data_IF_729806434886
#
_entry.id   IF_729806434886
#
_cell.length_a   1.000
_cell.length_b   1.000
_cell.length_c   1.000
_cell.angle_alpha   90.00
_cell.angle_beta   90.00
_cell.angle_gamma   90.00
#
_symmetry.space_group_name_H-M   'P 1'
#
loop_
_entity.id
_entity.type
_entity.pdbx_description
1 polymer ?
#
# COMPACT_ATOMS: atom_id res chain seq x y z
N UNK A 1 -21.86 9.20 -30.75
CA UNK A 1 -21.33 11.04 -30.70
C UNK A 1 -19.74 10.96 -30.60
N UNK A 2 -19.58 10.95 -32.02
CA UNK A 2 -17.61 11.14 -32.12
C UNK A 2 -17.40 12.36 -31.09
N UNK A 3 -17.67 12.70 -29.97
CA UNK A 3 -16.86 13.53 -29.30
C UNK A 3 -15.68 13.50 -29.40
N UNK A 4 -14.84 14.35 -30.79
CA UNK A 4 -13.39 14.72 -30.43
C UNK A 4 -13.04 15.45 -29.56
N UNK A 5 -12.62 15.27 -28.55
CA UNK A 5 -12.25 15.87 -27.40
C UNK A 5 -10.46 16.42 -28.30
N UNK A 6 -10.46 17.52 -28.65
CA UNK A 6 -9.43 18.71 -29.06
C UNK A 6 -8.42 18.57 -27.97
N UNK A 7 -7.27 18.03 -27.72
CA UNK A 7 -6.70 18.75 -26.22
C UNK A 7 -5.62 19.58 -27.02
N UNK A 8 -5.56 20.76 -25.97
CA UNK A 8 -4.90 21.82 -26.37
C UNK A 8 -3.31 21.38 -26.53
N UNK A 9 -2.33 22.02 -27.22
CA UNK A 9 -1.17 22.24 -27.77
C UNK A 9 -0.47 22.48 -26.19
N UNK A 10 0.29 22.76 -25.59
CA UNK A 10 0.78 23.31 -24.51
C UNK A 10 1.46 22.16 -23.43
N UNK A 11 1.31 22.68 -22.32
CA UNK A 11 1.99 21.87 -20.91
C UNK A 11 0.80 21.64 -19.99
N UNK A 12 0.11 20.57 -19.89
CA UNK A 12 -0.82 20.13 -19.05
C UNK A 12 -0.34 19.60 -17.46
N UNK A 13 -0.66 19.96 -16.53
CA UNK A 13 -0.27 19.16 -14.85
C UNK A 13 -1.32 18.40 -14.90
N UNK A 14 -0.24 17.50 -14.45
CA UNK A 14 -1.77 15.73 -13.96
C UNK A 14 -1.27 14.91 -13.07
N UNK A 15 -1.66 13.95 -12.89
CA UNK A 15 -1.13 13.03 -11.92
C UNK A 15 -0.66 11.90 -12.76
N UNK A 16 0.57 11.16 -12.46
CA UNK A 16 1.25 10.01 -12.69
C UNK A 16 0.30 8.99 -12.27
N UNK A 17 0.51 8.14 -12.98
CA UNK A 17 -0.59 6.88 -13.06
C UNK A 17 0.20 5.39 -12.94
N UNK A 18 1.47 5.22 -12.86
CA UNK A 18 2.32 3.87 -12.51
C UNK A 18 2.31 3.67 -11.31
N UNK A 19 2.08 4.16 -9.73
CA UNK A 19 1.88 3.36 -8.73
C UNK A 19 1.20 4.65 -7.86
N UNK A 20 1.48 4.17 -6.55
CA UNK A 20 0.05 4.43 -5.60
C UNK A 20 0.58 6.37 -5.57
N UNK A 21 1.83 6.73 -5.13
CA UNK A 21 2.21 7.54 -4.98
C UNK A 21 1.51 8.76 -5.94
N UNK A 22 0.84 8.70 -7.27
CA UNK A 22 -0.07 9.73 -7.70
C UNK A 22 1.27 10.78 -7.94
N UNK A 23 2.12 11.01 -8.53
CA UNK A 23 3.62 12.16 -8.20
C UNK A 23 2.93 12.79 -9.55
N UNK A 24 2.44 14.56 -9.23
CA UNK A 24 2.49 15.39 -10.08
C UNK A 24 3.33 15.34 -11.34
N UNK A 25 2.81 15.39 -12.38
CA UNK A 25 3.76 15.71 -13.66
C UNK A 25 3.30 16.73 -14.64
N UNK A 26 4.19 17.44 -15.26
CA UNK A 26 3.73 17.95 -16.48
C UNK A 26 4.11 17.22 -17.77
N UNK A 27 2.76 16.94 -18.66
CA UNK A 27 2.72 16.75 -20.20
C UNK A 27 2.48 17.07 -20.76
N UNK A 28 3.55 17.61 -21.83
CA UNK A 28 3.87 18.14 -23.14
C UNK A 28 2.91 18.15 -24.17
N UNK A 29 2.22 18.76 -24.93
CA UNK A 29 0.98 18.22 -25.87
C UNK A 29 1.70 19.03 -27.21
N UNK A 30 2.00 18.89 -28.38
CA UNK A 30 2.01 19.52 -29.39
C UNK A 30 1.26 18.78 -30.69
N UNK A 31 0.45 19.11 -31.03
CA UNK A 31 -0.09 19.08 -32.55
C UNK A 31 -1.23 17.64 -31.75
N UNK A 32 -1.77 17.36 -30.59
CA UNK A 32 -2.45 16.00 -30.40
C UNK A 32 -1.72 15.06 -29.82
N UNK A 33 -0.20 15.06 -30.14
CA UNK A 33 0.82 14.35 -29.17
C UNK A 33 1.35 14.42 -27.88
N UNK A 34 1.83 13.41 -27.79
CA UNK A 34 2.30 13.41 -26.06
C UNK A 34 4.06 13.95 -26.45
N UNK A 35 3.88 14.75 -26.33
CA UNK A 35 5.95 14.75 -26.76
C UNK A 35 6.72 14.20 -25.48
N UNK A 36 6.38 14.85 -23.97
CA UNK A 36 7.51 14.74 -23.15
C UNK A 36 6.63 14.53 -21.53
N UNK A 37 7.08 13.98 -20.63
CA UNK A 37 6.77 14.38 -19.45
C UNK A 37 7.80 14.70 -18.36
N UNK A 38 7.59 15.80 -17.63
CA UNK A 38 8.52 16.21 -16.91
C UNK A 38 8.03 15.86 -15.12
N UNK A 39 8.17 16.39 -14.16
CA UNK A 39 7.88 16.30 -12.55
C UNK A 39 7.28 17.87 -12.35
N UNK A 40 6.34 18.13 -11.79
CA UNK A 40 5.71 19.54 -11.82
C UNK A 40 6.38 19.25 -10.20
N UNK A 41 6.95 20.95 -10.08
CA UNK A 41 7.86 20.77 -9.07
C UNK A 41 7.15 21.32 -7.56
N UNK A 42 6.40 22.00 -7.56
CA UNK A 42 5.44 22.70 -6.45
C UNK A 42 4.66 21.82 -5.74
N UNK A 43 4.50 20.53 -6.32
CA UNK A 43 3.99 19.05 -5.70
C UNK A 43 4.58 18.65 -4.21
N UNK A 44 3.85 18.63 -3.03
CA UNK A 44 4.34 18.32 -2.07
C UNK A 44 4.77 17.14 -1.53
N UNK A 45 4.15 16.04 -2.37
CA UNK A 45 5.00 14.42 -1.85
C UNK A 45 6.09 14.62 -2.94
N UNK A 46 5.87 14.53 -4.71
CA UNK A 46 6.87 14.35 -5.24
C UNK A 46 7.90 15.17 -5.56
N UNK A 47 7.65 16.51 -4.95
CA UNK A 47 8.54 17.97 -4.67
C UNK A 47 9.63 17.80 -6.05
N UNK A 48 8.97 17.81 -7.24
CA UNK A 48 9.96 18.35 -8.05
C UNK A 48 10.26 17.20 -8.67
N UNK A 49 10.46 15.94 -8.65
CA UNK A 49 10.61 14.68 -9.02
C UNK A 49 9.86 13.82 -9.24
N UNK A 50 10.09 12.86 -10.57
CA UNK A 50 9.54 11.46 -10.81
C UNK A 50 10.29 10.23 -11.06
N UNK A 51 10.18 9.11 -11.33
CA UNK A 51 10.73 8.13 -11.01
C UNK A 51 11.17 7.47 -12.72
N UNK A 52 12.19 6.18 -12.86
CA UNK A 52 11.90 6.00 -13.80
C UNK A 52 10.83 5.67 -14.65
N UNK A 53 10.13 5.08 -13.45
CA UNK A 53 8.78 4.54 -14.49
C UNK A 53 8.31 5.56 -14.53
N UNK A 54 7.94 6.19 -14.10
CA UNK A 54 6.84 7.68 -14.72
C UNK A 54 7.62 8.81 -15.66
N UNK A 55 8.89 8.27 -15.48
CA UNK A 55 9.73 8.64 -16.91
C UNK A 55 9.09 8.06 -18.45
N UNK A 56 9.18 6.62 -17.84
CA UNK A 56 8.77 5.58 -19.55
C UNK A 56 7.27 5.87 -19.85
N UNK A 57 6.48 6.18 -19.13
CA UNK A 57 5.34 6.35 -19.20
C UNK A 57 4.57 6.73 -20.56
N UNK A 58 5.19 7.61 -21.34
CA UNK A 58 5.19 7.96 -22.35
C UNK A 58 5.62 6.62 -23.61
N UNK A 59 6.96 5.91 -22.88
CA UNK A 59 7.03 5.03 -23.68
C UNK A 59 6.16 3.41 -24.27
N UNK A 60 5.53 3.32 -22.75
CA UNK A 60 4.31 2.50 -22.54
C UNK A 60 3.15 2.83 -23.30
N UNK A 61 2.94 4.52 -23.31
CA UNK A 61 1.64 4.94 -24.02
C UNK A 61 1.83 4.29 -25.33
N UNK A 62 3.00 4.99 -25.92
CA UNK A 62 2.80 4.74 -27.24
C UNK A 62 3.55 3.70 -28.00
N UNK A 63 3.56 2.51 -27.11
CA UNK A 63 4.17 1.02 -27.49
C UNK A 63 3.57 0.34 -28.43
N UNK A 64 4.71 -0.10 -29.58
CA UNK A 64 3.94 -0.47 -30.36
C UNK A 64 2.85 -1.92 -30.30
N UNK A 65 3.27 -2.59 -29.04
CA UNK A 65 2.24 -3.96 -29.10
C UNK A 65 0.70 -3.24 -27.60
N UNK A 66 0.75 -2.45 -28.05
CA UNK A 66 -0.07 -2.16 -27.49
C UNK A 66 -1.81 -1.74 -27.94
N UNK A 67 -2.56 -2.82 -27.10
CA UNK A 67 -3.92 -2.97 -28.07
C UNK A 67 -4.72 -1.76 -27.70
N UNK A 68 -4.97 -1.33 -29.23
CA UNK A 68 -5.82 0.00 -29.29
C UNK A 68 -7.23 -0.57 -29.93
N UNK A 69 -7.67 -2.07 -29.93
CA UNK A 69 -8.67 -2.08 -30.30
C UNK A 69 -9.21 -3.43 -29.56
N UNK A 70 -10.58 -3.64 -29.65
CA UNK A 70 -11.14 -4.80 -28.69
C UNK A 70 -10.14 -6.35 -29.75
N UNK A 71 -10.68 -7.43 -28.89
CA UNK A 71 -9.87 -8.61 -29.65
C UNK A 71 -10.66 -9.60 -29.37
N UNK A 72 -10.91 -10.31 -30.43
CA UNK A 72 -12.20 -11.46 -30.42
C UNK A 72 -11.24 -12.73 -30.35
N UNK A 73 -11.13 -14.01 -29.08
CA UNK A 73 -10.89 -14.91 -29.90
C UNK A 73 -11.23 -16.17 -30.17
N UNK A 74 -10.96 -16.64 -31.68
CA UNK A 74 -10.92 -17.55 -32.16
C UNK A 74 -11.18 -18.89 -31.82
N UNK A 75 -11.70 -20.01 -32.63
CA UNK A 75 -12.05 -21.03 -32.03
C UNK A 75 -10.62 -22.03 -32.17
N UNK A 76 -9.66 -21.16 -33.06
CA UNK A 76 -8.26 -21.92 -33.32
C UNK A 76 -7.41 -21.13 -32.72
N UNK A 77 -7.83 -20.61 -31.13
CA UNK A 77 -6.95 -20.14 -30.08
C UNK A 77 -6.34 -18.55 -30.84
N UNK A 78 -6.26 -18.28 -32.15
CA UNK A 78 -5.94 -17.06 -32.29
C UNK A 78 -6.71 -15.76 -31.85
N UNK A 79 -6.62 -14.12 -32.36
CA UNK A 79 -7.15 -13.23 -31.84
C UNK A 79 -7.22 -12.33 -33.54
N UNK A 80 -8.33 -12.12 -33.46
CA UNK A 80 -9.08 -11.06 -34.68
C UNK A 80 -10.00 -9.84 -34.04
N UNK A 81 -9.28 -8.69 -34.93
CA UNK A 81 -9.36 -7.12 -33.80
C UNK A 81 -11.03 -7.51 -34.58
N UNK A 82 -11.57 -6.91 -33.57
CA UNK A 82 -12.91 -6.53 -34.13
C UNK A 82 -13.82 -4.82 -33.85
N UNK A 83 -14.39 -4.26 -34.18
CA UNK A 83 -15.41 -2.97 -34.05
C UNK A 83 -15.19 -2.98 -32.62
N UNK A 84 -15.42 -1.47 -31.61
CA UNK A 84 -15.75 -1.63 -30.24
C UNK A 84 -17.37 -1.88 -30.28
N UNK A 85 -18.12 -1.33 -31.16
CA UNK A 85 -19.64 -1.50 -31.36
C UNK A 85 -19.43 -2.82 -31.15
N UNK A 86 -19.37 -3.79 -31.86
CA UNK A 86 -19.27 -5.28 -32.49
C UNK A 86 -19.08 -6.14 -30.99
N UNK A 87 -17.90 -5.56 -30.47
CA UNK A 87 -17.55 -6.40 -29.23
C UNK A 87 -18.65 -6.07 -27.83
N UNK A 88 -19.29 -4.92 -28.06
CA UNK A 88 -20.25 -4.15 -26.69
C UNK A 88 -21.81 -4.56 -27.04
N UNK A 89 -22.03 -5.49 -28.59
CA UNK A 89 -23.52 -5.80 -28.60
C UNK A 89 -22.91 -7.43 -28.67
N UNK A 90 -21.75 -8.01 -28.62
CA UNK A 90 -21.81 -9.57 -28.55
C UNK A 90 -21.73 -9.55 -26.98
N UNK A 91 -21.15 -9.17 -26.16
CA UNK A 91 -21.06 -8.89 -24.26
C UNK A 91 -22.51 -8.59 -23.98
N UNK A 92 -23.27 -7.89 -24.39
CA UNK A 92 -24.56 -7.46 -23.96
C UNK A 92 -25.69 -8.30 -24.18
N UNK A 93 -25.13 -9.13 -25.33
CA UNK A 93 -26.41 -10.38 -25.91
C UNK A 93 -26.08 -11.71 -25.20
N UNK A 94 -25.03 -11.95 -24.69
CA UNK A 94 -24.17 -12.77 -23.96
C UNK A 94 -24.32 -12.96 -22.47
N UNK A 95 -24.66 -11.25 -21.91
CA UNK A 95 -24.54 -10.87 -20.46
C UNK A 95 -26.13 -11.43 -20.33
N UNK A 96 -26.99 -11.06 -21.24
CA UNK A 96 -28.25 -10.91 -21.07
C UNK A 96 -28.89 -12.34 -21.34
N UNK A 97 -28.52 -13.36 -22.18
CA UNK A 97 -29.04 -14.37 -22.28
C UNK A 97 -28.43 -15.61 -20.79
N UNK A 98 -27.29 -15.11 -20.21
CA UNK A 98 -27.20 -15.22 -19.34
C UNK A 98 -28.23 -15.33 -17.91
N UNK A 99 -28.59 -14.07 -17.91
CA UNK A 99 -29.69 -13.50 -17.23
C UNK A 99 -31.16 -13.89 -17.51
N UNK A 100 -31.47 -13.96 -18.36
CA UNK A 100 -32.53 -14.64 -18.83
C UNK A 100 -32.75 -16.48 -18.53
N UNK A 101 -31.15 -17.44 -18.74
CA UNK A 101 -31.51 -18.79 -18.54
C UNK A 101 -31.21 -19.23 -16.95
N UNK A 102 -30.47 -17.90 -16.22
CA UNK A 102 -29.78 -18.37 -15.32
C UNK A 102 -30.14 -16.97 -14.13
N UNK A 103 -31.02 -16.10 -14.15
CA UNK A 103 -30.79 -15.05 -13.25
C UNK A 103 -30.26 -13.96 -13.41
N UNK A 104 -30.22 -12.68 -12.64
CA UNK A 104 -29.35 -11.87 -12.64
C UNK A 104 -28.16 -12.14 -12.13
N UNK A 105 -28.14 -12.75 -11.17
CA UNK A 105 -27.08 -13.22 -10.18
C UNK A 105 -25.44 -14.47 -11.14
N UNK A 106 -26.09 -14.92 -11.83
CA UNK A 106 -25.06 -15.66 -13.05
C UNK A 106 -23.89 -14.69 -13.20
N UNK A 107 -23.98 -13.54 -13.61
CA UNK A 107 -23.30 -12.46 -13.88
C UNK A 107 -22.76 -11.86 -12.47
N UNK A 108 -21.28 -11.76 -12.44
CA UNK A 108 -20.30 -10.94 -11.86
C UNK A 108 -19.76 -10.21 -12.15
N UNK A 109 -18.85 -9.19 -11.42
CA UNK A 109 -17.94 -8.09 -11.73
C UNK A 109 -17.01 -8.71 -10.78
N UNK A 110 -15.73 -8.44 -11.18
CA UNK A 110 -14.35 -8.69 -9.89
C UNK A 110 -13.58 -7.76 -10.59
N UNK A 111 -12.77 -6.70 -9.79
CA UNK A 111 -12.01 -5.17 -9.72
C UNK A 111 -10.84 -5.52 -9.43
N UNK A 112 -9.82 -5.69 -9.83
CA UNK A 112 -8.52 -5.15 -8.91
C UNK A 112 -8.30 -3.46 -8.37
N UNK A 113 -7.78 -3.58 -7.10
CA UNK A 113 -7.21 -1.95 -6.93
C UNK A 113 -6.66 -1.46 -8.28
N UNK A 114 -7.09 -0.70 -8.50
CA UNK A 114 -6.39 0.15 -9.33
C UNK A 114 -5.83 1.41 -9.08
N UNK A 115 -5.29 1.69 -8.44
CA UNK A 115 -4.19 3.16 -8.10
C UNK A 115 -5.02 4.16 -7.94
N UNK A 116 -6.13 3.94 -7.30
CA UNK A 116 -7.32 4.93 -7.14
C UNK A 116 -8.20 5.36 -7.87
N UNK A 117 -8.83 4.42 -8.80
CA UNK A 117 -9.84 4.80 -9.56
C UNK A 117 -11.12 4.75 -9.55
N UNK A 118 -11.16 4.99 -8.68
CA UNK A 118 -12.43 4.99 -7.92
C UNK A 118 -13.79 5.67 -8.93
N UNK A 119 -13.35 6.52 -9.58
CA UNK A 119 -14.37 6.69 -10.92
C UNK A 119 -15.01 5.46 -11.41
N UNK A 120 -13.93 4.95 -12.08
CA UNK A 120 -13.85 3.67 -13.06
C UNK A 120 -14.86 2.62 -12.08
N UNK A 121 -14.59 2.36 -10.83
CA UNK A 121 -14.83 1.09 -9.48
C UNK A 121 -16.45 1.88 -9.58
N UNK A 122 -17.08 2.69 -9.65
CA UNK A 122 -18.38 3.73 -9.05
C UNK A 122 -18.74 3.39 -10.35
N UNK A 123 -18.57 3.71 -11.72
CA UNK A 123 -19.06 3.20 -13.01
C UNK A 123 -19.48 1.68 -12.67
N UNK A 124 -18.19 0.72 -12.66
CA UNK A 124 -18.71 -0.53 -12.40
C UNK A 124 -20.02 -1.01 -11.48
N UNK A 125 -19.73 -0.46 -10.16
CA UNK A 125 -20.57 -0.94 -8.97
C UNK A 125 -22.02 -0.64 -9.54
N UNK A 126 -22.29 0.85 -10.39
CA UNK A 126 -23.74 1.08 -11.05
C UNK A 126 -23.94 0.11 -12.04
N UNK A 127 -23.28 -0.16 -12.80
CA UNK A 127 -23.69 -1.11 -14.22
C UNK A 127 -24.17 -2.24 -12.96
N UNK A 128 -23.03 -2.87 -12.59
CA UNK A 128 -23.69 -4.63 -12.42
C UNK A 128 -24.89 -4.29 -10.94
N UNK A 129 -25.29 -3.37 -10.60
CA UNK A 129 -26.30 -3.44 -9.93
C UNK A 129 -27.43 -3.17 -10.52
N UNK A 130 -27.41 -2.08 -11.36
CA UNK A 130 -28.72 -1.46 -12.27
C UNK A 130 -28.67 -2.82 -13.70
N UNK A 131 -27.72 -3.62 -13.69
CA UNK A 131 -28.15 -5.32 -14.46
C UNK A 131 -28.81 -6.14 -13.34
N UNK A 132 -28.74 -5.66 -11.94
CA UNK A 132 -29.59 -6.44 -11.06
C UNK A 132 -28.93 -7.66 -10.43
N UNK A 133 -27.76 -7.93 -10.65
CA UNK A 133 -26.92 -8.77 -10.00
C UNK A 133 -26.20 -7.71 -8.78
N UNK A 134 -25.92 -8.57 -7.30
CA UNK A 134 -25.22 -8.14 -6.46
C UNK A 134 -23.64 -8.44 -6.35
N UNK A 135 -23.29 -9.02 -7.29
CA UNK A 135 -22.27 -10.33 -7.44
C UNK A 135 -21.30 -8.71 -8.02
N UNK A 136 -20.96 -8.20 -7.06
CA UNK A 136 -19.45 -7.44 -7.45
C UNK A 136 -18.25 -7.60 -6.50
N UNK A 137 -17.34 -8.05 -6.54
CA UNK A 137 -16.22 -8.78 -5.82
C UNK A 137 -15.17 -7.89 -6.29
N UNK A 138 -14.10 -7.98 -5.43
CA UNK A 138 -12.91 -6.90 -5.49
C UNK A 138 -11.87 -7.50 -4.54
N UNK A 139 -10.43 -7.10 -5.16
CA UNK A 139 -9.29 -7.72 -4.34
C UNK A 139 -9.32 -7.44 -2.53
N UNK A 140 -9.85 -6.09 -2.22
CA UNK A 140 -9.66 -5.36 -0.59
C UNK A 140 -9.17 -6.33 0.15
N UNK A 141 -10.19 -7.62 0.32
CA UNK A 141 -9.99 -8.49 0.98
C UNK A 141 -8.50 -9.14 1.35
N UNK A 142 -7.73 -8.71 0.22
CA UNK A 142 -6.45 -10.17 0.15
C UNK A 142 -5.52 -8.66 -0.14
N UNK A 143 -6.22 -7.48 0.08
CA UNK A 143 -4.84 -6.26 -0.13
C UNK A 143 -4.62 -5.19 0.60
N UNK A 144 -5.13 -4.63 0.54
CA UNK A 144 -5.34 -2.96 1.51
C UNK A 144 -6.34 -3.23 3.18
N UNK A 145 -7.12 -4.35 3.08
CA UNK A 145 -8.22 -4.31 4.37
C UNK A 145 -7.80 -4.76 5.53
N UNK A 146 -6.41 -5.73 5.41
CA UNK A 146 -5.74 -5.99 6.64
C UNK A 146 -5.04 -4.60 7.49
N UNK A 147 -4.62 -3.57 6.40
CA UNK A 147 -3.93 -2.62 7.49
C UNK A 147 -5.45 -1.72 7.88
N UNK A 148 -6.45 -1.42 6.71
CA UNK A 148 -7.41 -1.03 7.08
C UNK A 148 -8.35 -0.89 8.67
N UNK A 149 -8.20 -3.12 8.44
CA UNK A 149 -9.27 -3.06 9.46
C UNK A 149 -8.26 -2.82 10.77
N UNK A 150 -6.79 -3.59 10.86
CA UNK A 150 -6.18 -3.51 12.00
C UNK A 150 -6.14 -1.43 12.45
N UNK A 151 -5.63 -0.75 11.47
CA UNK A 151 -5.47 0.30 12.17
C UNK A 151 -6.95 1.38 13.14
N UNK A 152 -8.15 0.85 12.05
CA UNK A 152 -9.48 0.93 12.18
C UNK A 152 -9.37 0.46 13.98
N UNK A 153 -9.43 -0.46 14.00
CA UNK A 153 -9.70 -1.54 15.50
C UNK A 153 -9.20 -0.99 16.72
N UNK A 154 -7.80 -0.34 16.28
CA UNK A 154 -7.11 0.28 17.35
C UNK A 154 -7.13 1.72 17.92
N UNK A 155 -7.37 2.54 16.70
CA UNK A 155 -6.98 3.99 16.64
C UNK A 155 -8.24 4.50 16.17
N UNK A 156 -9.35 4.14 15.24
CA UNK A 156 -10.56 4.63 14.83
C UNK A 156 -10.22 4.97 13.28
N UNK A 157 -9.35 4.77 12.96
CA UNK A 157 -8.72 5.43 11.09
C UNK A 157 -8.08 4.68 10.30
N UNK A 158 -8.59 5.19 9.21
CA UNK A 158 -8.29 3.43 7.76
C UNK A 158 -6.75 3.73 7.31
N UNK A 159 -6.31 4.59 7.39
CA UNK A 159 -4.58 4.82 6.77
C UNK A 159 -3.95 5.95 7.44
N UNK A 160 -2.66 5.43 7.42
CA UNK A 160 -1.94 6.34 8.06
C UNK A 160 -0.41 6.24 6.83
N UNK A 161 -0.10 7.45 6.54
CA UNK A 161 1.40 7.41 5.50
C UNK A 161 2.16 8.07 6.65
N UNK A 162 3.60 7.88 7.10
CA UNK A 162 4.72 8.74 7.44
C UNK A 162 5.52 9.48 6.66
N UNK A 163 5.60 10.64 7.11
CA UNK A 163 6.50 11.04 6.48
C UNK A 163 8.11 11.21 7.28
N UNK A 164 8.70 10.36 6.04
CA UNK A 164 9.96 9.42 6.60
C UNK A 164 11.39 10.12 6.84
N UNK A 165 11.29 11.44 6.12
CA UNK A 165 12.46 12.25 5.96
C UNK A 165 12.41 13.39 7.68
N UNK A 166 10.90 12.94 8.51
CA UNK A 166 10.67 13.52 9.84
C UNK A 166 11.62 12.53 10.99
N UNK A 167 12.01 11.20 10.15
CA UNK A 167 11.45 9.83 11.34
C UNK A 167 13.39 9.90 12.01
N UNK A 168 13.34 9.68 13.29
CA UNK A 168 14.59 8.86 13.67
C UNK A 168 15.27 7.82 13.65
N UNK A 169 13.73 6.86 13.40
CA UNK A 169 14.05 5.99 13.37
C UNK A 169 12.75 5.52 12.47
N UNK A 170 13.44 4.52 11.35
CA UNK A 170 12.26 4.32 9.83
C UNK A 170 12.06 2.36 10.45
N UNK A 171 11.24 1.72 10.66
CA UNK A 171 11.12 0.35 10.57
C UNK A 171 10.06 -0.15 9.44
N UNK A 172 10.89 -0.57 8.58
CA UNK A 172 10.28 -1.06 7.25
C UNK A 172 9.77 -2.99 7.33
N UNK A 173 8.77 -3.30 7.26
CA UNK A 173 8.03 -4.84 7.52
C UNK A 173 6.96 -5.26 6.51
N UNK A 174 8.13 -6.14 5.23
CA UNK A 174 7.68 -6.59 4.09
C UNK A 174 6.84 -5.81 3.18
N UNK A 175 7.91 -5.25 3.08
CA UNK A 175 7.88 -4.14 1.38
C UNK A 175 8.91 -3.69 0.98
N UNK A 176 9.04 -3.65 -0.19
CA UNK A 176 10.08 -3.33 -0.79
C UNK A 176 9.78 -1.55 -2.17
N UNK A 177 10.14 -0.63 -1.00
CA UNK A 177 9.96 0.53 -1.87
C UNK A 177 10.38 1.04 -3.23
N UNK A 178 11.68 0.32 -3.31
CA UNK A 178 12.31 0.53 -5.10
C UNK A 178 11.02 0.05 -6.20
N UNK A 179 10.19 -1.10 -5.52
CA UNK A 179 9.55 -1.57 -6.42
C UNK A 179 7.58 -1.18 -6.54
N UNK A 180 7.67 -1.04 -5.06
CA UNK A 180 6.01 -0.84 -4.57
C UNK A 180 5.89 1.05 -4.35
N UNK A 181 6.85 1.86 -3.94
CA UNK A 181 6.65 2.98 -3.91
C UNK A 181 8.35 3.93 -3.94
N UNK A 182 8.60 4.36 -5.36
CA UNK A 182 9.86 4.40 -5.41
C UNK A 182 10.33 5.96 -4.90
N UNK A 183 9.15 6.62 -4.61
CA UNK A 183 9.56 8.23 -4.57
C UNK A 183 9.91 8.29 -3.12
N UNK A 184 9.34 7.17 -2.12
CA UNK A 184 9.95 6.81 -0.89
C UNK A 184 11.37 6.79 -0.44
N UNK A 185 12.11 5.88 -1.65
CA UNK A 185 13.21 5.99 -1.45
C UNK A 185 14.01 7.21 -1.36
N UNK A 186 13.50 8.29 -1.80
CA UNK A 186 13.91 9.36 -1.70
C UNK A 186 14.43 9.71 -0.29
N UNK A 187 13.16 9.49 0.23
CA UNK A 187 12.58 10.27 1.87
C UNK A 187 13.23 9.83 2.62
N UNK A 188 13.43 7.81 2.40
CA UNK A 188 14.43 7.08 3.12
C UNK A 188 15.90 7.95 3.19
N UNK A 189 16.52 8.01 1.96
CA UNK A 189 17.90 8.52 1.31
C UNK A 189 17.64 10.42 2.25
N UNK A 190 16.94 11.07 2.36
CA UNK A 190 16.63 12.28 3.11
C UNK A 190 16.75 12.10 4.73
N UNK A 191 16.14 11.09 5.30
CA UNK A 191 16.17 10.77 6.52
C UNK A 191 17.62 10.25 7.11
N UNK A 192 17.77 9.20 6.03
CA UNK A 192 19.30 8.51 6.52
C UNK A 192 20.45 9.77 6.36
N UNK A 193 20.76 10.68 5.53
CA UNK A 193 21.25 11.84 5.26
C UNK A 193 21.60 12.56 6.79
N UNK A 194 20.28 12.39 7.58
CA UNK A 194 20.10 13.47 8.53
C UNK A 194 20.66 12.50 9.87
N UNK A 195 20.87 11.32 9.78
CA UNK A 195 21.20 10.13 10.96
C UNK A 195 20.34 9.29 10.86
N UNK A 196 19.22 9.26 10.10
CA UNK A 196 18.13 8.45 10.73
C UNK A 196 18.68 6.84 10.40
N UNK A 197 18.17 5.92 11.98
CA UNK A 197 18.23 4.63 11.57
C UNK A 197 16.98 3.96 11.01
N UNK A 198 17.46 2.78 10.15
CA UNK A 198 16.81 1.71 9.58
C UNK A 198 16.93 0.11 9.80
N UNK A 199 15.69 -0.05 10.28
CA UNK A 199 15.56 -1.60 10.53
C UNK A 199 14.48 -2.06 9.73
N UNK A 200 14.76 -3.01 8.74
CA UNK A 200 14.16 -4.06 7.74
C UNK A 200 13.92 -4.78 7.92
N UNK A 201 12.62 -5.61 8.11
CA UNK A 201 12.16 -6.88 8.84
C UNK A 201 11.35 -7.54 7.19
N UNK A 202 11.94 -8.67 6.67
CA UNK A 202 11.36 -9.05 5.48
C UNK A 202 12.32 -10.25 5.22
N UNK A 203 11.64 -11.43 5.17
CA UNK A 203 11.71 -12.80 4.74
C UNK A 203 12.35 -12.65 3.56
N UNK A 204 12.67 -12.35 2.61
CA UNK A 204 13.55 -12.14 1.61
C UNK A 204 14.30 -10.67 1.77
N UNK A 205 15.78 -10.86 1.61
CA UNK A 205 16.70 -10.29 1.30
C UNK A 205 16.21 -9.25 0.14
N UNK A 206 15.82 -8.17 0.43
CA UNK A 206 16.02 -7.49 -0.77
C UNK A 206 16.80 -6.47 -0.60
N UNK A 207 16.24 -5.38 -1.91
CA UNK A 207 17.20 -4.08 -2.05
C UNK A 207 17.60 -3.28 -0.64
N UNK A 208 16.37 -2.99 -0.27
CA UNK A 208 16.55 -1.74 1.32
C UNK A 208 17.23 -2.26 2.13
N UNK A 209 17.42 -3.70 2.45
CA UNK A 209 18.00 -4.71 3.01
C UNK A 209 19.53 -4.05 3.31
N UNK A 210 20.15 -3.87 2.39
CA UNK A 210 21.68 -3.75 2.07
C UNK A 210 21.92 -2.21 2.78
N UNK A 211 20.92 -1.66 3.17
CA UNK A 211 20.91 -0.32 3.51
C UNK A 211 20.33 0.02 5.11
N UNK A 212 20.50 -1.03 5.44
CA UNK A 212 19.22 -1.38 6.62
C UNK A 212 20.93 -1.68 8.27
N UNK A 213 20.60 -0.97 9.20
CA UNK A 213 21.24 -0.88 10.83
C UNK A 213 21.00 -1.99 10.88
N UNK A 214 19.78 -2.85 10.68
CA UNK A 214 19.33 -3.92 11.39
C UNK A 214 18.55 -4.53 9.96
N UNK A 215 18.93 -6.16 9.76
CA UNK A 215 18.01 -6.70 9.22
C UNK A 215 17.56 -7.93 9.90
N UNK A 216 16.19 -8.50 9.70
CA UNK A 216 15.21 -9.18 10.33
C UNK A 216 14.94 -10.06 9.36
N UNK A 217 14.81 -11.16 9.34
CA UNK A 217 14.59 -12.66 8.24
C UNK A 217 13.25 -13.16 8.63
N UNK A 218 12.24 -12.77 9.53
CA UNK A 218 11.24 -13.32 10.27
C UNK A 218 10.55 -14.88 9.48
N UNK A 219 10.12 -15.98 9.63
CA UNK A 219 8.96 -16.63 8.82
C UNK A 219 7.85 -15.90 7.98
N UNK A 220 7.66 -16.32 6.78
CA UNK A 220 6.04 -15.40 6.34
C UNK A 220 5.56 -15.39 6.98
N UNK A 221 4.63 -14.53 7.76
CA UNK A 221 3.07 -14.55 8.32
C UNK A 221 3.62 -14.55 9.80
N UNK A 222 4.78 -14.09 10.31
CA UNK A 222 5.04 -14.33 11.96
C UNK A 222 5.26 -13.09 12.63
N UNK A 223 4.99 -11.87 11.93
CA UNK A 223 5.40 -10.65 11.97
C UNK A 223 4.44 -10.11 13.63
N UNK A 224 2.98 -10.53 13.43
CA UNK A 224 2.62 -10.32 14.76
C UNK A 224 3.38 -10.73 15.82
N UNK A 225 3.81 -12.00 15.73
CA UNK A 225 4.46 -12.31 17.05
C UNK A 225 6.00 -11.26 17.51
N UNK A 226 6.61 -11.35 16.26
CA UNK A 226 7.71 -10.10 16.44
C UNK A 226 7.02 -8.60 17.11
N UNK A 227 6.04 -8.14 16.68
CA UNK A 227 5.59 -6.83 16.88
C UNK A 227 5.07 -6.83 18.45
N UNK A 228 4.40 -7.93 19.10
CA UNK A 228 4.25 -8.34 20.73
C UNK A 228 5.27 -8.10 21.31
N UNK A 229 6.25 -9.27 20.48
CA UNK A 229 7.99 -9.22 21.48
C UNK A 229 8.30 -7.91 21.73
N UNK A 230 8.09 -6.49 20.55
CA UNK A 230 8.64 -5.59 20.69
C UNK A 230 8.03 -4.91 21.90
N UNK A 231 6.40 -5.14 21.75
CA UNK A 231 5.29 -4.54 22.60
C UNK A 231 5.57 -5.31 24.32
N UNK A 232 5.96 -6.52 24.47
CA UNK A 232 6.17 -6.99 25.51
C UNK A 232 7.36 -6.21 26.22
N UNK A 233 8.28 -6.26 25.49
CA UNK A 233 9.73 -5.57 25.67
C UNK A 233 9.61 -4.10 26.13
N UNK A 234 8.95 -3.38 25.71
CA UNK A 234 8.37 -1.79 25.80
C UNK A 234 7.74 -2.13 27.20
N UNK A 235 6.78 -2.88 27.36
CA UNK A 235 6.23 -2.69 28.62
C UNK A 235 6.27 -3.20 29.72
N UNK A 236 7.78 -4.22 30.06
CA UNK A 236 8.22 -4.67 30.73
C UNK A 236 9.46 -3.85 31.16
N UNK A 237 9.95 -2.93 30.55
CA UNK A 237 11.05 -1.84 30.66
C UNK A 237 10.45 -0.50 31.34
N UNK A 238 8.97 -0.54 30.99
CA UNK A 238 8.55 0.64 31.45
C UNK A 238 8.55 2.04 30.15
N UNK A 239 8.98 1.84 28.78
CA UNK A 239 9.25 2.34 28.08
C UNK A 239 8.18 2.65 27.37
N UNK A 240 7.07 2.89 27.82
CA UNK A 240 6.00 3.36 26.55
C UNK A 240 5.61 4.87 26.60
N UNK A 241 4.58 4.98 26.23
CA UNK A 241 4.03 6.81 26.11
C UNK A 241 3.13 6.38 26.88
N UNK A 242 3.72 6.53 28.44
CA UNK A 242 2.44 6.58 29.70
C UNK A 242 1.72 7.65 29.43
N UNK A 243 1.87 9.06 29.00
CA UNK A 243 0.84 10.05 29.11
C UNK A 243 -0.63 9.55 27.80
N UNK A 244 -0.29 9.05 27.10
CA UNK A 244 -1.03 8.09 25.52
C UNK A 244 -1.56 7.56 26.48
N UNK A 245 -1.49 6.18 26.84
CA UNK A 245 -1.94 5.04 28.05
C UNK A 245 -2.97 5.52 29.31
N UNK A 246 -2.72 6.84 29.35
CA UNK A 246 -3.04 7.26 31.27
C UNK A 246 -4.12 7.85 30.83
N UNK A 247 -4.19 8.90 29.24
CA UNK A 247 -5.12 9.64 29.14
C UNK A 247 -6.19 9.12 27.94
N UNK A 248 -5.72 8.38 27.59
CA UNK A 248 -6.84 7.87 25.67
C UNK A 248 -6.90 6.17 25.59
N UNK A 249 -5.95 5.72 25.71
CA UNK A 249 -5.84 4.36 25.92
C UNK A 249 -7.03 3.07 26.72
N UNK A 250 -7.67 2.73 26.44
CA UNK A 250 -8.71 1.22 27.19
C UNK A 250 -8.02 -0.03 27.01
N UNK A 251 -7.96 -0.45 28.14
CA UNK A 251 -7.47 -2.14 28.07
C UNK A 251 -6.07 -1.95 27.82
N UNK A 252 -5.28 -1.24 28.23
CA UNK A 252 -4.15 -1.38 28.20
C UNK A 252 -3.33 -2.54 29.29
N UNK A 253 -4.24 -2.76 30.34
CA UNK A 253 -3.95 -3.80 31.33
C UNK A 253 -3.96 -5.11 30.67
N UNK A 254 -4.60 -5.76 29.86
CA UNK A 254 -5.23 -6.66 28.63
C UNK A 254 -4.07 -6.62 28.01
N UNK A 255 -3.49 -5.81 27.38
CA UNK A 255 -2.42 -5.51 26.26
C UNK A 255 -1.18 -6.11 26.80
N UNK A 256 -0.81 -5.92 28.03
CA UNK A 256 -0.04 -5.91 29.28
C UNK A 256 -0.12 -7.37 29.86
N UNK A 257 -0.93 -7.77 29.94
CA UNK A 257 -1.32 -9.37 30.05
C UNK A 257 -1.19 -10.47 29.07
N UNK A 258 -1.33 -9.87 27.89
CA UNK A 258 -1.33 -10.40 26.31
C UNK A 258 -0.06 -10.57 26.25
N UNK A 259 0.57 -9.81 26.27
CA UNK A 259 2.38 -9.61 25.80
C UNK A 259 3.16 -10.53 26.55
N UNK A 260 2.44 -11.07 27.79
CA UNK A 260 3.50 -11.35 28.89
C UNK A 260 3.94 -13.08 28.27
N UNK A 261 2.97 -13.78 27.23
CA UNK A 261 3.65 -15.05 26.76
C UNK A 261 4.70 -14.73 25.56
N UNK A 262 5.13 -13.79 24.54
CA UNK A 262 5.30 -12.92 23.94
C UNK A 262 6.87 -12.63 23.80
N UNK A 263 7.67 -14.41 24.87
CA UNK A 263 8.80 -14.33 25.62
C UNK A 263 10.27 -14.74 24.29
N UNK A 264 11.36 -13.91 24.62
CA UNK A 264 12.18 -14.01 23.70
C UNK A 264 11.91 -15.52 22.60
N UNK A 265 11.81 -16.45 23.62
CA UNK A 265 12.33 -17.67 23.02
C UNK A 265 10.96 -18.07 22.30
N UNK A 266 9.76 -17.90 23.03
CA UNK A 266 8.52 -17.42 22.13
C UNK A 266 8.35 -17.34 20.65
N UNK A 267 9.12 -15.67 20.65
CA UNK A 267 8.93 -15.10 19.94
C UNK A 267 9.75 -16.28 18.23
N UNK A 268 11.21 -16.20 19.13
CA UNK A 268 12.20 -16.79 18.54
C UNK A 268 11.60 -18.11 17.39
N UNK A 269 10.51 -18.99 18.74
CA UNK A 269 10.52 -20.34 18.03
C UNK A 269 9.20 -19.83 16.83
N UNK A 270 8.24 -18.62 17.12
CA UNK A 270 7.41 -18.75 16.13
C UNK A 270 7.96 -17.70 14.84
N UNK A 271 9.40 -17.13 14.73
CA UNK A 271 9.65 -16.15 13.97
C UNK A 271 10.70 -16.30 13.11
N UNK A 272 11.44 -17.07 14.16
CA UNK A 272 12.99 -17.54 13.66
C UNK A 272 13.89 -16.63 14.07
N UNK A 273 13.45 -15.16 14.55
CA UNK A 273 14.32 -14.00 14.88
C UNK A 273 15.02 -14.25 16.57
N UNK A 274 16.27 -14.28 16.52
CA UNK A 274 16.33 -14.65 17.66
C UNK A 274 16.36 -13.32 18.63
N UNK A 275 16.35 -13.66 20.11
CA UNK A 275 16.14 -12.94 21.13
C UNK A 275 16.82 -11.51 21.43
N UNK A 276 18.39 -11.88 21.27
CA UNK A 276 19.11 -10.46 20.94
C UNK A 276 18.26 -9.61 19.90
N UNK A 277 17.95 -9.93 18.54
CA UNK A 277 17.50 -8.81 17.93
C UNK A 277 16.39 -8.58 18.14
N UNK A 278 15.53 -8.96 18.58
CA UNK A 278 14.07 -8.29 19.24
C UNK A 278 14.53 -7.17 19.91
N UNK A 279 15.75 -7.47 20.91
CA UNK A 279 16.05 -6.74 21.69
C UNK A 279 16.49 -5.16 21.01
N UNK A 280 18.08 -6.02 20.78
CA UNK A 280 18.23 -4.47 19.79
C UNK A 280 17.33 -3.51 18.99
N UNK A 281 16.18 -3.90 17.99
CA UNK A 281 15.36 -3.27 17.88
C UNK A 281 14.35 -2.33 18.98
N UNK A 282 14.22 -3.25 20.01
CA UNK A 282 13.46 -2.32 20.91
C UNK A 282 13.80 -1.19 21.17
N UNK A 283 15.12 -1.57 21.84
CA UNK A 283 16.34 -0.71 22.14
C UNK A 283 16.51 0.73 21.34
N UNK A 284 16.49 0.89 19.73
CA UNK A 284 16.33 1.65 18.91
C UNK A 284 14.70 2.39 19.11
N UNK A 285 14.17 1.51 18.78
CA UNK A 285 12.41 2.19 19.37
C UNK A 285 12.62 2.82 20.17
N UNK A 286 12.94 2.26 21.96
CA UNK A 286 12.68 3.51 22.67
C UNK A 286 14.05 4.13 23.15
N UNK A 287 15.03 4.47 22.44
CA UNK A 287 16.21 5.69 22.09
C UNK A 287 15.80 6.82 21.27
N UNK A 288 15.04 6.20 20.03
CA UNK A 288 13.99 7.67 19.04
C UNK A 288 13.10 8.06 18.92
N UNK A 289 12.32 7.33 19.84
CA UNK A 289 10.53 7.67 20.53
C UNK A 289 10.69 8.78 20.39
N UNK A 290 9.90 10.02 20.44
CA UNK A 290 8.44 9.28 19.61
C UNK A 290 8.43 9.83 18.11
N UNK A 291 9.61 9.97 17.34
CA UNK A 291 10.19 10.38 15.88
C UNK A 291 10.44 8.83 15.11
N UNK A 292 9.79 7.68 15.48
CA UNK A 292 9.88 6.44 14.56
C UNK A 292 8.51 6.73 13.83
N UNK A 293 9.30 5.73 12.39
CA UNK A 293 7.69 5.65 11.65
C UNK A 293 8.04 3.98 11.82
N UNK A 294 7.10 3.50 11.54
CA UNK A 294 6.60 2.03 11.61
C UNK A 294 6.09 1.74 10.38
N UNK A 295 6.14 0.88 9.36
CA UNK A 295 5.40 1.03 8.10
C UNK A 295 5.72 -0.44 7.29
N UNK A 296 4.16 -0.92 7.44
CA UNK A 296 3.90 -2.20 7.02
C UNK A 296 3.82 -2.39 5.95
N UNK A 297 4.16 -3.75 4.79
CA UNK A 297 4.17 -3.55 3.39
C UNK A 297 2.71 -3.88 3.34
N UNK A 298 2.19 -5.08 2.61
CA UNK A 298 1.51 -5.82 2.13
C UNK A 298 1.53 -6.66 2.21
N UNK A 299 2.82 -7.14 2.48
CA UNK A 299 2.68 -8.87 2.67
C UNK A 299 2.37 -9.25 4.18
N UNK A 300 2.56 -8.54 4.89
CA UNK A 300 2.31 -8.59 6.32
C UNK A 300 0.74 -8.90 6.14
N UNK A 301 -0.27 -8.64 4.95
CA UNK A 301 -1.82 -8.53 4.82
C UNK A 301 -1.80 -9.78 4.16
N UNK A 302 -1.15 -10.14 3.64
CA UNK A 302 -1.86 -11.77 2.37
C UNK A 302 -1.75 -12.96 3.15
N UNK A 303 -1.96 -12.93 5.10
CA UNK A 303 -2.16 -13.79 5.75
C UNK A 303 -3.44 -14.17 6.39
N UNK A 304 -3.72 -15.52 6.69
CA UNK A 304 -4.78 -15.68 8.03
C UNK A 304 -4.69 -14.42 8.70
N UNK A 305 -3.27 -13.96 9.49
CA UNK A 305 -3.32 -13.50 10.52
C UNK A 305 -3.12 -11.89 10.37
N UNK A 306 -3.18 -11.11 9.06
CA UNK A 306 -2.85 -9.97 8.54
C UNK A 306 -3.15 -8.80 9.38
N UNK A 307 -4.73 -8.81 9.59
CA UNK A 307 -5.07 -8.15 10.29
C UNK A 307 -5.17 -8.00 12.39
N UNK A 308 -4.78 -8.93 12.68
CA UNK A 308 -4.02 -9.13 14.22
C UNK A 308 -2.20 -8.50 13.70
N UNK A 309 -1.97 -8.72 12.97
CA UNK A 309 -0.65 -8.50 12.61
C UNK A 309 -0.27 -7.02 12.41
N UNK A 310 -1.23 -6.46 11.44
CA UNK A 310 -1.27 -4.97 11.77
C UNK A 310 -1.99 -4.39 13.02
N UNK A 311 -2.66 -4.93 13.61
CA UNK A 311 -3.25 -4.15 15.15
C UNK A 311 -1.95 -4.20 16.01
N UNK A 312 -1.08 -5.64 15.63
CA UNK A 312 0.42 -5.35 16.90
C UNK A 312 0.75 -4.39 16.83
N UNK A 313 0.98 -3.93 15.23
CA UNK A 313 1.99 -2.81 15.10
C UNK A 313 1.43 -1.40 15.23
N UNK A 314 0.19 -1.25 14.93
CA UNK A 314 -0.24 -0.29 15.57
C UNK A 314 -0.53 0.30 16.42
N UNK A 315 -0.99 -0.86 17.66
CA UNK A 315 -0.28 -0.74 18.58
C UNK A 315 1.43 -0.11 19.63
N UNK A 316 1.96 -1.26 18.65
CA UNK A 316 3.58 -0.78 18.69
C UNK A 316 3.66 0.96 18.51
N UNK A 317 3.10 0.99 17.13
CA UNK A 317 3.24 2.65 17.44
C UNK A 317 2.62 3.39 18.32
N UNK A 318 1.15 3.44 18.51
CA UNK A 318 0.92 4.07 19.94
C UNK A 318 1.58 3.92 21.32
N UNK A 319 2.26 2.54 21.78
CA UNK A 319 2.89 2.54 22.91
C UNK A 319 4.69 3.38 22.65
N UNK A 320 5.06 3.13 21.47
CA UNK A 320 6.05 4.10 21.15
C UNK A 320 6.31 5.78 20.66
N UNK A 321 5.12 6.57 21.06
CA UNK A 321 4.09 8.06 21.21
C UNK A 321 4.66 7.83 19.74
N UNK A 322 4.62 7.49 18.79
CA UNK A 322 4.63 7.91 17.16
C UNK A 322 3.30 8.29 16.30
N UNK A 323 2.09 7.80 17.32
CA UNK A 323 0.69 8.43 16.85
C UNK A 323 0.84 10.17 17.01
N UNK A 324 -0.08 10.67 15.82
CA UNK A 324 -0.08 11.44 16.08
C UNK A 324 1.00 12.91 15.38
N UNK A 325 2.28 11.84 15.31
CA UNK A 325 3.85 13.02 14.70
C UNK A 325 3.65 12.67 13.07
N UNK A 326 4.17 13.67 12.39
CA UNK A 326 5.05 13.67 11.21
C UNK A 326 5.25 12.53 11.04
N UNK A 327 6.50 12.01 11.92
CA UNK A 327 7.50 11.16 11.28
C UNK A 327 6.80 9.68 12.20
N UNK A 328 5.44 9.65 12.85
CA UNK A 328 4.81 8.75 12.65
C UNK A 328 3.87 8.02 12.35
N UNK A 329 3.11 7.21 12.41
CA UNK A 329 1.75 6.70 11.46
C UNK A 329 0.31 7.63 11.23
N UNK A 330 0.85 8.75 11.41
CA UNK A 330 -0.41 9.68 11.10
C UNK A 330 -0.43 10.81 10.12
N UNK A 331 -0.85 10.43 9.03
CA UNK A 331 -1.60 11.66 8.14
C UNK A 331 -2.62 11.17 7.67
N UNK A 332 -4.32 11.40 8.66
CA UNK A 332 -5.47 11.05 8.04
C UNK A 332 -5.24 11.68 6.38
N UNK A 333 -6.03 10.26 5.63
CA UNK A 333 -6.30 11.24 4.48
C UNK A 333 -7.50 11.69 4.17
#
# INVERSE_FOLDING_TARGET
MNVKTVVPSGVVPTLCRMCETRCAINVHIKNQVLTDITPFEGHPINRGRICPRGGAALDLFYHMDRILTPLKRLDNGSFKEIPYDQALDEISEKMTSFKNQFGARSVGVWKGEGLGFHQQEDYVRRFIHGFGSPNYFSNDSACYNGRYLGNHLVCGFWNAFPEFDQAKLIVLLGTNPPICHPPFMRELADARSKGAKLVMIDPRLNPVACYADIFAQPYPGTDGALAWGLIRYLVKTHNYDSDLVDRYAIGFDKIAAYAEKFTPEYVQRQSGIFGYVVEEIAQLIIKNRPDISIYPGAGLEHHENGVNSIRALTILSCLSGALGRPSGMFRPE
#
